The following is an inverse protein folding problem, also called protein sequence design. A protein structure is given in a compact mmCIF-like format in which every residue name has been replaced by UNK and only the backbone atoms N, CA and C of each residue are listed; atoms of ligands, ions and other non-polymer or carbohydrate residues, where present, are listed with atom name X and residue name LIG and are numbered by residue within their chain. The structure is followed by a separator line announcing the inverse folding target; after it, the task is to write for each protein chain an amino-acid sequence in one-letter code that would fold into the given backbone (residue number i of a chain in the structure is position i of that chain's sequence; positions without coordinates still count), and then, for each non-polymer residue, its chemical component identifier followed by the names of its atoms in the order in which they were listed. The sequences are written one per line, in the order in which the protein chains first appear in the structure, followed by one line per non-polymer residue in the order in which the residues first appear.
data_IF_383974668882
#
_entry.id   IF_383974668882
#
_cell.length_a   1.000
_cell.length_b   1.000
_cell.length_c   1.000
_cell.angle_alpha   90.00
_cell.angle_beta   90.00
_cell.angle_gamma   90.00
#
_symmetry.space_group_name_H-M   'P 1'
#
loop_
_entity.id
_entity.type
_entity.pdbx_description
1 polymer ?
#
# COMPACT_ATOMS: atom_id res chain seq x y z
N UNK A 1 -15.20 -9.80 -26.40
CA UNK A 1 -14.98 -9.70 -25.04
C UNK A 1 -13.77 -9.51 -24.24
N UNK A 2 -12.81 -8.81 -24.63
CA UNK A 2 -11.18 -9.05 -24.69
C UNK A 2 -11.08 -7.30 -23.51
N UNK A 3 -12.01 -6.56 -23.38
CA UNK A 3 -11.24 -5.31 -22.61
C UNK A 3 -12.07 -5.15 -21.64
N UNK A 4 -13.26 -5.98 -20.67
CA UNK A 4 -13.89 -5.66 -19.43
C UNK A 4 -12.86 -6.45 -18.68
N UNK A 5 -11.59 -7.24 -19.05
CA UNK A 5 -10.60 -7.95 -17.97
C UNK A 5 -9.42 -6.77 -17.84
N UNK A 6 -9.07 -6.16 -18.93
CA UNK A 6 -8.02 -5.17 -19.12
C UNK A 6 -8.57 -4.06 -17.90
N UNK A 7 -9.64 -3.62 -18.22
CA UNK A 7 -10.32 -2.74 -17.22
C UNK A 7 -10.29 -2.94 -15.63
N UNK A 8 -10.63 -4.36 -15.79
CA UNK A 8 -10.37 -4.74 -13.88
C UNK A 8 -8.59 -4.88 -13.58
N UNK A 9 -8.09 -4.91 -14.36
CA UNK A 9 -6.46 -5.50 -14.25
C UNK A 9 -6.03 -3.79 -13.75
N UNK A 10 -6.98 -2.30 -14.45
CA UNK A 10 -5.93 -1.47 -13.98
C UNK A 10 -6.77 -0.72 -12.86
N UNK A 11 -7.89 -1.05 -12.17
CA UNK A 11 -8.90 -0.77 -11.22
C UNK A 11 -8.00 -1.36 -9.97
N UNK A 12 -7.67 -2.66 -9.71
CA UNK A 12 -7.03 -3.44 -8.68
C UNK A 12 -5.56 -2.96 -8.56
N UNK A 13 -4.72 -2.22 -9.81
CA UNK A 13 -4.17 -1.62 -9.44
C UNK A 13 -3.55 -0.52 -8.93
N UNK A 14 -4.49 0.59 -9.37
CA UNK A 14 -4.73 1.70 -8.84
C UNK A 14 -5.12 1.90 -7.07
N UNK A 15 -5.70 0.76 -6.85
CA UNK A 15 -6.34 0.17 -5.47
C UNK A 15 -5.44 -0.27 -4.67
N UNK A 16 -4.72 -0.97 -5.27
CA UNK A 16 -3.27 -1.67 -5.03
C UNK A 16 -2.46 -0.32 -4.61
N UNK A 17 -1.92 0.83 -5.16
CA UNK A 17 -1.19 1.95 -5.28
C UNK A 17 -2.30 2.94 -4.16
N UNK A 18 -2.76 3.24 -4.41
CA UNK A 18 -3.43 4.02 -2.83
C UNK A 18 -3.61 3.28 -1.93
N UNK A 19 -3.88 1.95 -1.57
CA UNK A 19 -3.62 1.50 0.12
C UNK A 19 -2.09 1.30 -0.04
N UNK A 20 -1.37 1.29 -0.56
CA UNK A 20 0.06 1.54 -0.38
C UNK A 20 0.40 3.09 -0.09
N UNK A 21 0.12 3.94 -0.93
CA UNK A 21 0.12 5.22 -0.85
C UNK A 21 -0.12 6.07 1.05
N UNK A 22 -1.27 5.35 1.33
CA UNK A 22 -2.05 5.05 2.47
C UNK A 22 -1.15 4.78 3.61
N UNK A 23 -0.41 3.44 3.52
CA UNK A 23 0.21 2.69 4.59
C UNK A 23 2.15 3.94 4.73
N UNK A 24 2.12 4.02 3.51
CA UNK A 24 3.38 5.26 3.52
C UNK A 24 3.14 6.37 4.40
N UNK A 25 2.12 6.78 4.33
CA UNK A 25 1.51 8.06 5.30
C UNK A 25 1.45 8.22 6.59
N UNK A 26 0.67 6.73 6.88
CA UNK A 26 1.04 6.58 8.20
C UNK A 26 2.84 6.02 8.92
N UNK A 27 3.54 5.66 7.86
CA UNK A 27 4.60 5.75 8.38
C UNK A 27 5.48 6.90 8.38
N UNK A 28 5.34 7.98 7.87
CA UNK A 28 5.84 9.49 7.86
C UNK A 28 5.38 10.10 9.17
N UNK A 29 3.68 9.82 9.58
CA UNK A 29 3.67 10.10 10.75
C UNK A 29 3.72 9.73 11.96
N UNK A 30 4.45 10.12 13.06
CA UNK A 30 4.55 9.79 14.12
C UNK A 30 3.67 8.66 15.17
N UNK A 31 2.88 8.04 14.49
CA UNK A 31 2.32 6.98 15.14
C UNK A 31 2.81 5.63 15.60
N UNK A 32 2.44 5.31 16.38
CA UNK A 32 3.33 3.96 17.25
C UNK A 32 3.40 3.05 15.85
N UNK A 33 4.26 1.98 16.02
CA UNK A 33 4.24 0.84 15.15
C UNK A 33 3.30 -0.65 15.18
N UNK A 34 2.75 -0.32 16.05
CA UNK A 34 1.68 -1.28 16.49
C UNK A 34 0.34 -1.05 15.69
N UNK A 35 0.32 0.31 15.88
CA UNK A 35 -1.25 0.96 15.06
C UNK A 35 -1.19 1.19 13.42
N UNK A 36 0.53 1.25 12.81
CA UNK A 36 1.08 0.87 11.43
C UNK A 36 0.85 -0.49 10.75
N UNK A 37 0.82 -1.53 11.92
CA UNK A 37 0.31 -3.15 11.80
C UNK A 37 -0.73 -3.14 12.07
N UNK A 38 -1.64 -2.85 12.41
CA UNK A 38 -2.78 -2.21 12.45
C UNK A 38 -3.95 -1.95 11.41
N UNK A 39 -3.40 -0.93 10.98
CA UNK A 39 -3.47 -0.03 9.25
C UNK A 39 -3.63 -1.37 8.45
N UNK A 40 -2.75 -2.13 8.43
CA UNK A 40 -1.26 -2.76 7.41
C UNK A 40 -2.69 -3.71 7.26
N UNK A 41 -3.05 -4.13 8.51
CA UNK A 41 -3.88 -5.64 8.07
C UNK A 41 -5.33 -5.34 7.51
N UNK A 42 -5.81 -3.88 8.40
CA UNK A 42 -7.14 -3.25 7.97
C UNK A 42 -7.07 -3.12 6.47
N UNK A 43 -6.03 -2.09 5.67
CA UNK A 43 -5.99 -2.31 4.58
C UNK A 43 -5.76 -3.09 3.61
N UNK A 44 -5.58 -4.48 4.68
CA UNK A 44 -5.16 -5.71 3.44
C UNK A 44 -6.64 -6.25 2.34
N UNK A 45 -7.49 -6.76 4.39
CA UNK A 45 -8.39 -7.03 4.59
C UNK A 45 -9.20 -6.20 3.47
N UNK A 46 -9.72 -4.98 3.37
CA UNK A 46 -10.48 -3.93 2.85
C UNK A 46 -10.12 -4.14 1.51
N UNK A 47 -8.49 -3.92 1.21
CA UNK A 47 -8.33 -4.42 -0.65
C UNK A 47 -8.28 -5.63 -1.04
N UNK A 48 -8.37 -6.50 0.12
CA UNK A 48 -8.68 -8.07 -0.76
C UNK A 48 -10.17 -8.19 -0.77
N UNK A 49 -10.62 -7.57 -0.55
CA UNK A 49 -12.08 -7.21 -0.59
C UNK A 49 -12.84 -6.69 -1.85
N UNK A 50 -11.97 -5.25 -2.18
CA UNK A 50 -11.76 -4.20 -2.81
C UNK A 50 -11.80 -5.21 -4.50
N UNK A 51 -10.83 -5.32 -4.03
CA UNK A 51 -9.93 -6.07 -5.53
C UNK A 51 -10.68 -7.39 -6.14
N UNK A 52 -11.33 -7.61 -7.48
CA UNK A 52 -11.96 -8.66 -7.76
C UNK A 52 -10.39 -9.42 -8.61
N UNK A 53 -9.40 -9.69 -8.00
CA UNK A 53 -8.62 -10.70 -8.80
C UNK A 53 -9.20 -12.37 -9.26
N UNK A 54 -8.66 -12.87 -10.01
CA UNK A 54 -9.05 -13.87 -10.84
C UNK A 54 -8.19 -15.34 -10.06
N UNK A 55 -7.51 -14.80 -9.16
CA UNK A 55 -6.93 -15.36 -8.06
C UNK A 55 -7.57 -16.74 -7.49
N UNK A 56 -7.74 -17.80 -7.34
CA UNK A 56 -8.40 -19.19 -7.22
C UNK A 56 -7.51 -18.88 -5.19
N UNK A 57 -8.41 -18.77 -4.58
CA UNK A 57 -8.07 -18.96 -3.33
C UNK A 57 -8.47 -17.45 -2.44
N UNK A 58 -9.47 -17.28 -1.50
CA UNK A 58 -8.85 -16.25 -0.83
C UNK A 58 -8.02 -15.54 0.03
N UNK A 59 -7.46 -17.04 0.60
CA UNK A 59 -6.44 -17.19 1.85
C UNK A 59 -4.57 -16.45 0.71
N UNK A 60 -4.53 -17.07 -0.33
CA UNK A 60 -3.64 -16.73 -0.74
C UNK A 60 -3.55 -14.89 -1.73
N UNK A 61 -5.07 -14.80 -1.97
CA UNK A 61 -5.39 -13.45 -2.22
C UNK A 61 -4.87 -12.63 -1.20
N UNK A 62 -5.56 -12.66 -0.18
CA UNK A 62 -5.37 -11.35 0.91
C UNK A 62 -3.67 -11.31 1.29
N UNK A 63 -2.65 -12.78 1.53
CA UNK A 63 -1.38 -12.62 1.31
C UNK A 63 -0.89 -12.16 0.38
N UNK A 64 -1.27 -12.10 -0.80
CA UNK A 64 -0.14 -11.37 -1.99
C UNK A 64 -0.88 -9.78 -1.63
N UNK A 65 -1.70 -9.40 -1.55
CA UNK A 65 -2.27 -8.38 -1.01
C UNK A 65 -1.39 -7.48 -0.08
N UNK A 66 -0.90 -8.36 1.21
CA UNK A 66 -0.53 -7.89 2.24
C UNK A 66 0.87 -7.48 1.65
N UNK A 67 1.59 -8.75 1.53
CA UNK A 67 2.94 -8.48 0.91
C UNK A 67 3.53 -7.47 -0.12
N UNK A 68 2.08 -7.49 -1.17
CA UNK A 68 2.39 -5.90 -2.04
C UNK A 68 2.08 -5.00 -1.00
N UNK A 69 1.39 -4.57 -0.37
CA UNK A 69 1.13 -3.24 0.15
C UNK A 69 2.19 -3.11 1.56
N UNK A 70 2.88 -4.07 2.20
CA UNK A 70 3.90 -4.36 2.79
C UNK A 70 5.37 -3.42 1.98
N UNK A 71 5.52 -4.44 0.88
CA UNK A 71 6.86 -4.10 0.34
C UNK A 71 6.63 -3.02 -0.13
N UNK A 72 5.99 -2.37 -1.20
CA UNK A 72 5.45 -1.19 -1.68
C UNK A 72 5.14 0.08 -0.86
N UNK A 73 4.56 0.19 0.32
CA UNK A 73 4.15 0.87 1.14
C UNK A 73 5.11 1.48 1.95
N UNK A 74 6.40 0.33 2.47
CA UNK A 74 7.28 1.03 3.06
C UNK A 74 8.38 0.84 2.38
N UNK A 75 8.45 0.75 0.78
CA UNK A 75 9.67 1.65 0.29
C UNK A 75 9.04 3.10 -0.09
N UNK A 76 7.87 3.21 -0.51
CA UNK A 76 6.99 4.14 -0.23
C UNK A 76 7.76 5.21 0.89
N UNK A 77 7.77 4.65 2.25
CA UNK A 77 7.75 5.15 3.37
C UNK A 77 9.11 5.11 3.44
N UNK A 78 10.21 4.73 3.12
CA UNK A 78 11.42 5.12 3.21
C UNK A 78 11.47 6.45 2.19
N UNK A 79 11.08 6.04 1.05
CA UNK A 79 11.50 7.45 -0.11
C UNK A 79 10.65 8.89 0.82
N UNK A 80 10.37 8.48 1.27
CA UNK A 80 9.42 9.79 1.92
C UNK A 80 10.09 10.13 3.37
N UNK A 81 11.08 9.61 4.38
CA UNK A 81 11.76 9.52 5.27
C UNK A 81 12.70 10.31 4.57
N UNK A 82 13.70 9.47 3.60
CA UNK A 82 14.77 10.40 2.22
C UNK A 82 14.38 11.84 2.26
N UNK A 83 13.23 12.01 1.82
CA UNK A 83 12.46 13.17 1.45
C UNK A 83 12.44 14.12 2.53
N UNK A 84 12.00 13.50 3.62
CA UNK A 84 12.03 14.42 5.01
C UNK A 84 13.62 14.97 5.36
N UNK A 85 14.27 14.02 5.44
CA UNK A 85 15.88 14.04 5.91
C UNK A 85 16.73 15.32 5.06
N UNK A 86 16.36 14.89 3.64
CA UNK A 86 16.84 15.67 2.57
C UNK A 86 16.43 17.24 3.03
N UNK A 87 15.00 17.53 2.98
CA UNK A 87 14.43 18.69 3.23
C UNK A 87 14.67 19.48 4.73
N UNK A 88 15.24 18.53 5.36
CA UNK A 88 15.51 19.10 7.20
C UNK A 88 17.26 19.10 7.09
N UNK A 89 17.81 19.01 6.26
CA UNK A 89 19.48 18.70 5.79
C UNK A 89 19.59 19.95 4.77
N UNK A 90 19.08 20.24 4.09
CA UNK A 90 18.88 20.94 2.99
C UNK A 90 18.40 22.80 3.12
N UNK A 91 17.58 23.08 4.00
CA UNK A 91 17.20 23.74 4.99
C UNK A 91 18.60 24.34 5.68
N UNK A 92 19.33 25.45 5.36
CA UNK A 92 20.15 26.15 6.03
C UNK A 92 19.57 27.34 6.86
N UNK A 93 19.79 26.54 8.31
CA UNK A 93 19.47 27.54 9.66
C UNK A 93 19.78 28.87 9.38
#
# INVERSE_FOLDING_TARGET
MKQKHSDMTRKTKYLMYSGSALYALSMVMRFPYVWRFVLLIALSVVLTLLIDEPIKGFWRKLVTVFAFLFLVGTLMGLVLILIKMVLILGWPA
#
